data_IF_153205667506
#
_entry.id   IF_153205667506
#
_cell.length_a   1.000
_cell.length_b   1.000
_cell.length_c   1.000
_cell.angle_alpha   90.00
_cell.angle_beta   90.00
_cell.angle_gamma   90.00
#
_symmetry.space_group_name_H-M   'P 1'
#
loop_
_entity.id
_entity.type
_entity.pdbx_description
1 polymer ?
#
# COMPACT_ATOMS: atom_id res chain seq x y z
N UNK A 1 -1.49 -8.26 1.34
CA UNK A 1 -1.96 -7.91 3.10
C UNK A 1 -3.18 -8.02 3.14
N UNK A 2 -3.31 -8.86 4.53
CA UNK A 2 -4.63 -9.32 4.69
C UNK A 2 -5.59 -8.19 5.80
N UNK A 3 -6.89 -8.04 5.48
CA UNK A 3 -7.94 -7.06 5.60
C UNK A 3 -7.86 -6.91 7.33
N UNK A 4 -7.56 -8.14 7.91
CA UNK A 4 -7.62 -8.31 9.41
C UNK A 4 -6.71 -7.99 10.21
N UNK A 5 -5.22 -8.34 9.26
CA UNK A 5 -3.54 -7.27 9.73
C UNK A 5 -3.86 -6.16 9.81
N UNK A 6 -4.24 -5.45 8.74
CA UNK A 6 -4.44 -3.84 8.53
C UNK A 6 -5.69 -3.37 9.70
N UNK A 7 -6.64 -3.88 9.83
CA UNK A 7 -7.45 -3.36 10.84
C UNK A 7 -6.93 -3.28 12.10
N UNK A 8 -6.30 -4.80 12.22
CA UNK A 8 -5.46 -4.13 13.68
C UNK A 8 -4.68 -3.60 13.95
N UNK A 9 -3.89 -2.39 13.41
CA UNK A 9 -3.02 -1.34 13.24
C UNK A 9 -3.57 -0.44 13.25
N UNK A 10 -3.00 0.63 14.29
CA UNK A 10 -3.57 1.64 14.58
C UNK A 10 -2.80 2.94 13.67
N UNK A 11 -3.61 4.36 13.39
CA UNK A 11 -3.82 4.90 12.56
C UNK A 11 -2.37 5.53 12.43
N UNK A 12 -1.44 5.83 13.19
CA UNK A 12 0.30 5.93 12.85
C UNK A 12 0.77 5.06 12.70
N UNK A 13 0.56 3.87 12.64
CA UNK A 13 0.93 2.26 12.30
C UNK A 13 0.94 2.34 10.42
N UNK A 14 -1.01 2.70 10.24
CA UNK A 14 -0.97 2.95 9.19
C UNK A 14 -0.71 4.04 8.25
N UNK A 15 -0.36 4.65 8.33
CA UNK A 15 -0.18 6.11 7.98
C UNK A 15 1.17 5.70 7.82
N UNK A 16 1.97 4.90 8.57
CA UNK A 16 3.66 4.64 7.89
C UNK A 16 3.82 3.28 7.24
N UNK A 17 2.81 2.94 7.11
CA UNK A 17 2.50 1.82 6.20
C UNK A 17 2.71 2.38 4.90
N UNK A 18 1.85 3.18 4.81
CA UNK A 18 0.75 3.85 3.65
C UNK A 18 1.72 4.33 2.70
N UNK A 19 2.82 5.20 3.43
CA UNK A 19 4.27 5.91 3.26
C UNK A 19 5.05 4.95 2.58
N UNK A 20 5.02 4.32 3.16
CA UNK A 20 5.85 2.74 2.59
C UNK A 20 5.77 2.18 1.40
N UNK A 21 4.47 2.11 1.57
CA UNK A 21 4.05 1.29 0.68
C UNK A 21 3.99 2.32 -0.87
N UNK A 22 3.80 3.77 -0.94
CA UNK A 22 3.88 4.66 -1.39
C UNK A 22 5.08 4.61 -2.39
N UNK A 23 5.91 4.75 -1.69
CA UNK A 23 7.67 4.51 -1.95
C UNK A 23 7.72 3.40 -2.54
N UNK A 24 7.70 2.01 -1.99
CA UNK A 24 7.99 1.13 -2.69
C UNK A 24 7.09 1.19 -4.65
N UNK A 25 6.08 1.20 -4.81
CA UNK A 25 5.18 1.91 -5.77
C UNK A 25 6.15 2.59 -6.40
N UNK A 26 6.14 3.77 -6.51
CA UNK A 26 7.63 5.13 -6.66
C UNK A 26 8.36 3.87 -7.45
N UNK A 27 9.47 3.32 -6.60
CA UNK A 27 10.42 2.74 -6.86
C UNK A 27 10.44 1.52 -7.91
N UNK A 28 9.49 0.64 -8.00
CA UNK A 28 9.01 -0.10 -8.84
C UNK A 28 8.42 0.66 -10.34
N UNK A 29 7.91 1.34 -10.09
CA UNK A 29 7.42 1.62 -11.30
C UNK A 29 8.93 3.05 -12.08
N UNK A 30 9.89 3.49 -11.54
CA UNK A 30 11.02 3.65 -11.82
C UNK A 30 11.80 2.59 -12.60
N UNK A 31 12.12 1.27 -11.37
CA UNK A 31 12.39 0.12 -12.51
C UNK A 31 11.57 -0.10 -13.50
N UNK A 32 10.57 -0.28 -13.46
CA UNK A 32 9.89 -0.93 -15.46
C UNK A 32 10.26 0.19 -15.96
N UNK A 33 10.52 1.21 -16.04
CA UNK A 33 10.05 2.72 -16.66
C UNK A 33 11.67 2.40 -17.30
N UNK A 34 12.84 2.19 -16.36
CA UNK A 34 14.62 2.29 -17.18
C UNK A 34 14.89 0.40 -17.30
N UNK A 35 14.17 -0.28 -16.77
CA UNK A 35 15.19 -1.36 -17.08
C UNK A 35 14.05 -2.96 -16.54
N UNK A 36 12.80 -2.93 -17.44
CA UNK A 36 12.35 -4.15 -17.37
C UNK A 36 12.34 -4.81 -15.93
N UNK A 37 11.04 -4.44 -15.48
CA UNK A 37 10.40 -4.79 -14.35
C UNK A 37 10.12 -6.34 -14.89
N UNK A 38 10.43 -7.33 -14.40
CA UNK A 38 10.21 -8.81 -14.14
C UNK A 38 8.95 -8.89 -14.14
N UNK A 39 8.07 -8.56 -13.33
CA UNK A 39 6.97 -9.22 -12.89
C UNK A 39 5.82 -8.05 -12.47
N UNK A 40 4.94 -7.17 -13.61
CA UNK A 40 4.20 -6.30 -13.21
C UNK A 40 3.01 -6.36 -12.76
N UNK A 41 2.43 -7.77 -12.36
CA UNK A 41 1.92 -8.02 -10.97
C UNK A 41 2.37 -7.43 -9.64
N UNK A 42 3.47 -7.36 -9.52
CA UNK A 42 4.24 -6.63 -8.18
C UNK A 42 3.46 -5.09 -8.36
N UNK A 43 3.18 -4.36 -9.34
CA UNK A 43 3.01 -2.98 -8.99
C UNK A 43 1.34 -2.95 -9.00
N UNK A 44 0.33 -3.97 -9.87
CA UNK A 44 -0.76 -4.08 -9.25
C UNK A 44 -1.18 -4.51 -7.71
N UNK A 45 -0.56 -5.53 -7.21
CA UNK A 45 -0.39 -5.49 -5.71
C UNK A 45 -0.16 -4.62 -4.87
N UNK A 46 1.03 -4.20 -5.18
CA UNK A 46 1.12 -2.74 -4.57
C UNK A 46 0.54 -1.41 -4.50
N UNK A 47 0.18 -1.52 -5.51
CA UNK A 47 -1.57 -0.51 -5.73
C UNK A 47 -2.90 -1.17 -5.00
N UNK A 48 -3.01 -2.44 -4.95
CA UNK A 48 -4.02 -2.76 -4.13
C UNK A 48 -4.43 -2.62 -2.71
N UNK A 49 -2.85 -3.02 -2.20
CA UNK A 49 -2.24 -2.72 -0.62
C UNK A 49 -2.42 -1.45 -0.79
N UNK A 50 -2.19 -0.57 -1.61
CA UNK A 50 -2.41 1.20 -0.91
C UNK A 50 -3.90 1.29 -0.56
N UNK A 51 -4.52 0.78 -1.65
CA UNK A 51 -6.17 0.79 -1.37
C UNK A 51 -6.45 0.49 -0.03
N UNK A 52 -6.08 -0.41 -0.33
CA UNK A 52 -6.57 -1.26 1.26
C UNK A 52 -6.49 -0.34 2.32
N UNK A 53 -4.84 0.36 2.90
CA UNK A 53 -4.83 0.63 3.68
C UNK A 53 -5.48 1.80 3.97
N UNK A 54 -5.72 2.96 2.65
CA UNK A 54 -6.17 4.10 2.47
C UNK A 54 -7.93 3.86 3.00
N UNK A 55 -8.21 2.50 2.70
CA UNK A 55 -9.66 2.32 3.61
C UNK A 55 -10.10 2.08 4.43
N UNK A 56 -9.30 1.60 5.15
CA UNK A 56 -8.57 0.77 6.87
C UNK A 56 -8.80 2.44 7.36
N UNK A 57 -7.98 3.53 6.99
CA UNK A 57 -7.68 4.59 7.32
C UNK A 57 -8.76 5.16 7.89
N UNK A 58 -9.58 5.64 6.47
CA UNK A 58 -10.71 6.44 5.99
C UNK A 58 -11.93 5.78 7.29
N UNK A 59 -11.99 4.30 7.42
CA UNK A 59 -12.72 3.81 8.14
C UNK A 59 -12.60 4.10 9.44
N UNK A 60 -11.22 3.86 10.06
CA UNK A 60 -11.00 4.70 11.50
C UNK A 60 -11.33 5.79 11.90
N UNK A 61 -10.80 6.80 10.81
CA UNK A 61 -11.77 8.25 10.88
C UNK A 61 -12.92 8.47 10.76
N UNK A 62 -13.71 7.91 10.53
CA UNK A 62 -14.98 7.52 10.25
C UNK A 62 -16.11 7.04 11.51
N UNK A 63 -15.11 6.44 12.39
CA UNK A 63 -15.50 5.60 13.86
C UNK A 63 -15.81 4.45 13.40
N UNK A 64 -15.47 3.39 12.56
CA UNK A 64 -15.86 2.55 12.41
C UNK A 64 -14.86 1.38 12.41
#
# INVERSE_FOLDING_TARGET
>A
MKANEIRSMSETELEAKLAELKKDLFMLRMQHATNHLDNPTRISATRRDIARVKTVIREKQLGR
#
